data_IF_120929402094
#
_entry.id   IF_120929402094
#
_cell.length_a   1.000
_cell.length_b   1.000
_cell.length_c   1.000
_cell.angle_alpha   90.00
_cell.angle_beta   90.00
_cell.angle_gamma   90.00
#
_symmetry.space_group_name_H-M   'P 1'
#
loop_
_entity.id
_entity.type
_entity.pdbx_description
1 polymer ?
#
# COMPACT_ATOMS: atom_id res chain seq x y z
N UNK A 1 -53.69 35.83 -12.15
CA UNK A 1 -53.25 35.30 -13.41
C UNK A 1 -51.16 34.86 -13.30
N UNK A 2 -51.42 33.67 -12.73
CA UNK A 2 -49.79 32.74 -13.06
C UNK A 2 -49.47 32.26 -13.37
N UNK A 3 -48.49 32.70 -14.69
CA UNK A 3 -47.84 32.08 -15.61
C UNK A 3 -47.26 31.05 -15.69
N UNK A 4 -47.59 29.70 -16.26
CA UNK A 4 -46.84 28.83 -15.61
C UNK A 4 -46.16 28.53 -17.20
N UNK A 5 -45.09 28.12 -17.02
CA UNK A 5 -43.92 27.84 -17.97
C UNK A 5 -43.72 26.21 -18.39
N UNK A 6 -43.78 25.39 -19.61
CA UNK A 6 -43.62 24.33 -19.32
C UNK A 6 -42.38 24.07 -20.07
N UNK A 7 -41.79 23.40 -18.69
CA UNK A 7 -40.54 22.79 -19.03
C UNK A 7 -40.15 21.68 -19.60
N UNK A 8 -40.56 21.16 -20.68
CA UNK A 8 -39.95 20.07 -21.44
C UNK A 8 -39.27 19.79 -22.56
N UNK A 9 -38.52 19.02 -22.61
CA UNK A 9 -37.38 18.76 -23.73
C UNK A 9 -36.07 18.97 -23.62
N UNK A 10 -35.49 18.26 -22.09
CA UNK A 10 -33.81 17.99 -22.37
C UNK A 10 -33.04 16.99 -21.97
N UNK A 11 -33.83 15.51 -21.48
CA UNK A 11 -33.26 14.41 -21.20
C UNK A 11 -33.43 13.26 -22.29
N UNK A 12 -34.01 13.22 -23.38
CA UNK A 12 -34.03 12.05 -24.37
C UNK A 12 -32.75 11.99 -25.33
N UNK A 13 -32.24 12.83 -25.44
CA UNK A 13 -30.89 13.08 -26.48
C UNK A 13 -29.85 12.09 -26.06
N UNK A 14 -29.62 11.96 -24.73
CA UNK A 14 -28.30 10.48 -24.40
C UNK A 14 -29.07 9.02 -24.08
N UNK A 15 -30.48 8.95 -24.08
CA UNK A 15 -30.78 7.81 -24.00
C UNK A 15 -30.39 7.19 -26.08
N UNK A 16 -30.66 7.93 -26.74
CA UNK A 16 -30.88 7.86 -28.09
C UNK A 16 -29.28 7.52 -28.49
N UNK A 17 -28.02 8.30 -28.01
CA UNK A 17 -26.78 7.93 -27.81
C UNK A 17 -26.62 6.56 -27.62
N UNK A 18 -27.14 6.36 -26.32
CA UNK A 18 -26.49 4.66 -25.40
C UNK A 18 -26.97 3.72 -26.44
N UNK A 19 -28.14 3.94 -27.43
CA UNK A 19 -28.86 3.05 -28.21
C UNK A 19 -28.32 2.90 -29.50
N UNK A 20 -27.60 4.04 -29.99
CA UNK A 20 -26.70 4.09 -31.34
C UNK A 20 -25.33 3.36 -31.12
N UNK A 21 -24.72 3.54 -29.92
CA UNK A 21 -23.45 2.60 -29.46
C UNK A 21 -23.25 1.56 -29.06
N UNK A 22 -24.47 0.86 -29.02
CA UNK A 22 -24.53 -0.41 -28.57
C UNK A 22 -24.60 -1.44 -30.18
N UNK A 23 -22.83 -2.48 -30.28
CA UNK A 23 -23.02 -3.26 -31.29
C UNK A 23 -24.47 -3.96 -31.26
N UNK A 24 -24.85 -3.98 -32.31
CA UNK A 24 -26.18 -4.81 -32.83
C UNK A 24 -26.34 -6.06 -31.98
N UNK A 25 -27.33 -6.37 -31.27
CA UNK A 25 -26.88 -7.92 -30.78
C UNK A 25 -26.72 -8.89 -31.90
N UNK A 26 -27.51 -8.29 -33.04
CA UNK A 26 -27.23 -9.31 -33.97
C UNK A 26 -26.19 -9.71 -34.65
N UNK A 27 -25.01 -8.97 -34.79
CA UNK A 27 -23.65 -8.95 -34.95
C UNK A 27 -23.00 -9.76 -33.48
N UNK A 28 -23.29 -9.74 -32.11
CA UNK A 28 -22.79 -10.64 -31.14
C UNK A 28 -23.37 -11.97 -31.75
N UNK A 29 -24.63 -12.10 -32.11
CA UNK A 29 -25.40 -13.47 -31.87
C UNK A 29 -24.37 -14.08 -33.88
N UNK A 30 -24.67 -13.25 -34.77
CA UNK A 30 -23.52 -13.75 -35.74
C UNK A 30 -22.52 -14.15 -35.42
N UNK A 31 -22.01 -13.79 -34.66
CA UNK A 31 -20.44 -13.64 -34.58
C UNK A 31 -19.97 -15.20 -33.76
N UNK A 32 -21.67 -15.36 -32.41
CA UNK A 32 -21.39 -16.89 -31.90
C UNK A 32 -22.02 -17.74 -33.09
N UNK A 33 -22.80 -17.47 -34.08
CA UNK A 33 -22.72 -18.60 -35.25
C UNK A 33 -21.89 -19.07 -35.96
N UNK A 34 -21.33 -18.29 -36.26
CA UNK A 34 -19.60 -17.84 -36.95
C UNK A 34 -18.65 -18.95 -36.23
N UNK A 35 -18.88 -18.73 -34.92
CA UNK A 35 -17.87 -19.83 -34.20
C UNK A 35 -18.63 -21.21 -34.01
N UNK A 36 -19.81 -21.06 -34.37
CA UNK A 36 -20.58 -22.32 -33.87
C UNK A 36 -20.45 -23.54 -35.04
N UNK A 37 -20.25 -22.55 -36.12
CA UNK A 37 -19.65 -22.96 -37.85
C UNK A 37 -18.10 -23.52 -37.76
N UNK A 38 -17.49 -22.64 -37.15
CA UNK A 38 -16.02 -23.28 -36.97
C UNK A 38 -15.83 -24.65 -36.28
N UNK A 39 -16.50 -24.57 -34.89
CA UNK A 39 -16.79 -25.94 -34.34
C UNK A 39 -17.47 -27.12 -35.11
N UNK A 40 -18.21 -26.87 -35.56
CA UNK A 40 -18.91 -28.01 -36.95
C UNK A 40 -17.93 -28.97 -37.65
N UNK A 41 -17.33 -27.48 -38.69
CA UNK A 41 -16.26 -27.87 -39.57
C UNK A 41 -14.99 -28.34 -39.08
N UNK A 42 -14.50 -28.11 -37.67
CA UNK A 42 -13.64 -28.59 -36.93
C UNK A 42 -13.83 -30.35 -36.69
N UNK A 43 -14.93 -30.24 -36.18
CA UNK A 43 -15.25 -31.24 -35.77
C UNK A 43 -15.24 -32.45 -36.82
N UNK A 44 -15.64 -32.27 -37.89
CA UNK A 44 -15.48 -32.82 -38.98
C UNK A 44 -14.15 -33.20 -39.59
N UNK A 45 -13.35 -32.58 -39.24
CA UNK A 45 -12.55 -32.81 -40.04
C UNK A 45 -11.32 -33.48 -38.91
N UNK A 46 -12.02 -33.35 -37.32
CA UNK A 46 -11.58 -34.57 -36.35
C UNK A 46 -11.56 -35.90 -36.46
N UNK A 47 -13.15 -36.18 -37.14
CA UNK A 47 -13.35 -37.34 -37.67
C UNK A 47 -12.73 -37.87 -38.79
N UNK A 48 -12.65 -36.94 -39.97
CA UNK A 48 -11.71 -37.36 -40.94
C UNK A 48 -10.29 -38.08 -40.29
N UNK A 49 -9.55 -37.04 -39.48
CA UNK A 49 -8.12 -37.75 -39.33
C UNK A 49 -7.94 -39.07 -38.53
N UNK A 50 -8.88 -39.04 -37.34
CA UNK A 50 -8.86 -40.06 -36.19
C UNK A 50 -9.12 -41.28 -37.63
N UNK A 51 -10.11 -41.19 -38.76
CA UNK A 51 -9.90 -42.21 -39.54
C UNK A 51 -8.97 -42.22 -40.60
N UNK A 52 -8.00 -41.15 -40.58
CA UNK A 52 -6.79 -41.58 -41.18
C UNK A 52 -5.96 -42.02 -40.62
N UNK A 53 -5.66 -41.50 -39.55
CA UNK A 53 -4.76 -42.68 -37.91
C UNK A 53 -5.31 -43.63 -37.98
N UNK A 54 -6.53 -44.16 -37.35
CA UNK A 54 -6.19 -45.63 -37.62
C UNK A 54 -5.72 -46.28 -38.69
N UNK A 55 -5.42 -45.81 -39.99
CA UNK A 55 -5.60 -46.21 -41.20
C UNK A 55 -3.49 -45.86 -41.30
N UNK A 56 -2.88 -45.61 -40.33
CA UNK A 56 -1.52 -45.16 -40.90
C UNK A 56 -0.81 -45.79 -39.06
N UNK A 57 -1.69 -45.67 -38.14
CA UNK A 57 -1.07 -45.88 -37.08
C UNK A 57 -0.39 -47.55 -37.09
N UNK A 58 -0.58 -48.53 -38.13
CA UNK A 58 0.62 -49.51 -38.40
C UNK A 58 1.52 -49.27 -38.63
N UNK A 59 2.35 -48.22 -38.85
CA UNK A 59 3.73 -47.91 -39.41
C UNK A 59 4.17 -46.87 -39.43
N UNK A 60 5.71 -46.70 -38.23
CA UNK A 60 6.84 -45.83 -38.03
C UNK A 60 7.01 -45.57 -36.90
N UNK A 61 8.03 -45.82 -36.01
CA UNK A 61 8.47 -45.30 -34.93
C UNK A 61 8.78 -43.82 -34.56
N UNK A 62 8.85 -42.84 -35.24
CA UNK A 62 9.44 -41.71 -35.08
C UNK A 62 8.59 -40.99 -35.03
N UNK A 63 7.29 -41.10 -35.17
CA UNK A 63 5.74 -40.21 -34.77
C UNK A 63 5.37 -40.21 -33.73
N UNK A 64 5.89 -41.28 -33.17
CA UNK A 64 5.59 -41.20 -31.60
C UNK A 64 5.76 -40.88 -30.49
N UNK A 65 7.02 -39.88 -30.95
CA UNK A 65 7.81 -39.12 -30.35
C UNK A 65 7.71 -37.41 -30.40
N UNK A 66 6.98 -37.49 -31.40
CA UNK A 66 6.37 -35.96 -31.42
C UNK A 66 5.20 -35.68 -31.21
N UNK A 67 4.59 -37.04 -31.00
CA UNK A 67 2.41 -36.99 -30.78
C UNK A 67 2.06 -36.05 -29.52
N UNK A 68 3.10 -36.43 -28.32
CA UNK A 68 2.19 -36.01 -27.18
C UNK A 68 2.96 -34.18 -27.50
N UNK A 69 3.90 -33.47 -27.55
CA UNK A 69 3.86 -32.54 -28.05
C UNK A 69 3.16 -31.61 -28.54
N UNK A 70 2.64 -32.16 -29.66
CA UNK A 70 1.53 -31.82 -30.68
C UNK A 70 0.12 -31.66 -29.84
N UNK A 71 -0.13 -32.91 -29.48
CA UNK A 71 -1.33 -32.98 -28.82
C UNK A 71 -1.31 -32.10 -27.56
N UNK A 72 -0.35 -32.08 -26.57
CA UNK A 72 -0.50 -30.74 -25.75
C UNK A 72 -0.47 -29.15 -26.11
N UNK A 73 0.46 -28.90 -27.10
CA UNK A 73 -0.05 -27.60 -28.09
C UNK A 73 -1.55 -27.54 -28.22
N UNK A 74 -1.78 -28.44 -28.75
CA UNK A 74 -3.19 -28.47 -29.14
C UNK A 74 -4.88 -28.91 -28.25
N UNK A 75 -4.22 -29.11 -26.93
CA UNK A 75 -4.50 -28.79 -25.67
C UNK A 75 -5.08 -27.69 -25.21
N UNK A 76 -3.60 -26.86 -25.61
CA UNK A 76 -3.42 -25.58 -24.87
C UNK A 76 -4.30 -24.51 -25.78
N UNK A 77 -4.72 -24.62 -27.16
CA UNK A 77 -5.48 -23.72 -27.76
C UNK A 77 -6.59 -23.83 -27.49
N UNK A 78 -7.54 -25.51 -27.67
CA UNK A 78 -8.49 -25.63 -27.34
C UNK A 78 -8.61 -25.20 -25.75
N UNK A 79 -8.01 -25.12 -24.79
CA UNK A 79 -8.34 -24.49 -23.30
C UNK A 79 -8.62 -22.43 -23.57
N UNK A 80 -7.71 -22.19 -24.48
CA UNK A 80 -7.40 -20.75 -24.40
C UNK A 80 -9.42 -20.48 -25.10
N UNK A 81 -9.09 -21.10 -26.64
CA UNK A 81 -10.43 -20.97 -26.96
C UNK A 81 -11.68 -21.19 -26.16
N UNK A 82 -11.95 -21.93 -25.13
CA UNK A 82 -12.98 -22.37 -24.26
C UNK A 82 -13.20 -20.95 -23.11
N UNK A 83 -11.50 -20.47 -23.15
CA UNK A 83 -11.81 -19.61 -21.74
C UNK A 83 -12.27 -18.77 -22.78
N UNK A 84 -12.06 -18.11 -23.88
CA UNK A 84 -12.82 -16.63 -24.77
C UNK A 84 -13.69 -17.16 -24.96
N UNK A 85 -14.35 -18.12 -25.38
CA UNK A 85 -16.03 -18.92 -25.70
C UNK A 85 -16.98 -18.95 -24.15
N UNK A 86 -16.73 -19.08 -22.97
CA UNK A 86 -17.01 -18.62 -21.96
C UNK A 86 -17.23 -17.33 -21.66
N UNK A 87 -15.86 -16.32 -21.69
CA UNK A 87 -16.20 -14.38 -21.62
C UNK A 87 -17.34 -14.21 -22.49
N UNK A 88 -17.29 -14.87 -23.23
CA UNK A 88 -18.59 -14.26 -24.65
C UNK A 88 -19.71 -14.86 -24.09
N UNK A 89 -19.80 -15.59 -23.69
CA UNK A 89 -21.22 -16.39 -23.04
C UNK A 89 -21.32 -15.82 -21.84
N UNK A 90 -20.74 -15.24 -21.11
CA UNK A 90 -20.98 -14.90 -19.52
C UNK A 90 -21.09 -12.93 -20.06
N UNK A 91 -20.49 -12.96 -21.12
CA UNK A 91 -20.79 -11.39 -21.70
C UNK A 91 -22.64 -11.29 -22.11
N UNK A 92 -23.30 -12.49 -23.27
CA UNK A 92 -24.08 -12.47 -23.79
C UNK A 92 -25.12 -12.82 -22.54
N UNK A 93 -25.00 -14.04 -21.50
CA UNK A 93 -26.03 -14.16 -20.68
C UNK A 93 -26.10 -12.87 -19.53
N UNK A 94 -25.19 -12.36 -19.34
CA UNK A 94 -25.67 -10.73 -18.75
C UNK A 94 -26.10 -9.33 -19.29
N UNK A 95 -25.99 -9.32 -20.51
CA UNK A 95 -26.73 -8.72 -21.38
C UNK A 95 -28.14 -9.37 -21.45
N UNK A 96 -28.43 -10.70 -21.69
CA UNK A 96 -29.86 -10.86 -21.69
C UNK A 96 -30.49 -10.93 -20.43
N UNK A 97 -29.84 -11.15 -19.25
CA UNK A 97 -30.29 -10.64 -17.69
C UNK A 97 -30.86 -9.37 -17.72
N UNK A 98 -29.82 -8.57 -17.68
CA UNK A 98 -30.13 -6.79 -18.05
C UNK A 98 -31.69 -6.73 -18.91
N UNK A 99 -31.45 -7.24 -20.37
CA UNK A 99 -32.80 -7.07 -21.19
C UNK A 99 -33.68 -7.30 -20.38
N UNK A 100 -34.00 -9.12 -19.44
CA UNK A 100 -35.06 -9.50 -19.30
C UNK A 100 -35.35 -8.69 -17.60
N UNK A 101 -34.54 -7.72 -17.25
CA UNK A 101 -34.55 -6.76 -16.40
C UNK A 101 -35.38 -5.58 -16.88
N UNK A 102 -34.83 -4.62 -17.70
CA UNK A 102 -35.57 -3.95 -18.38
C UNK A 102 -36.57 -3.85 -18.84
N UNK A 103 -36.91 -5.40 -19.93
CA UNK A 103 -37.67 -5.91 -20.27
C UNK A 103 -39.13 -5.99 -19.07
N UNK A 104 -38.48 -5.88 -18.06
CA UNK A 104 -39.50 -6.56 -16.92
C UNK A 104 -39.97 -4.79 -16.13
N UNK A 105 -39.42 -3.55 -16.46
CA UNK A 105 -39.32 -2.92 -16.24
C UNK A 105 -40.38 -1.87 -16.86
N UNK A 106 -41.70 -2.24 -17.12
CA UNK A 106 -42.80 -1.87 -17.52
C UNK A 106 -43.48 -1.55 -15.75
N UNK A 107 -43.04 -0.58 -15.65
CA UNK A 107 -43.57 -0.03 -14.55
C UNK A 107 -43.94 -0.49 -13.03
N UNK A 108 -42.17 -0.50 -12.55
CA UNK A 108 -41.94 -0.79 -11.18
C UNK A 108 -42.15 0.57 -10.67
N UNK A 109 -43.32 0.68 -10.10
CA UNK A 109 -43.27 2.04 -8.87
C UNK A 109 -43.22 0.94 -8.07
N UNK A 110 -42.08 1.47 -7.65
CA UNK A 110 -41.51 0.75 -6.27
C UNK A 110 -42.64 1.47 -5.11
N UNK A 111 -43.26 -0.21 -4.50
CA UNK A 111 -43.94 0.75 -3.44
C UNK A 111 -43.31 1.39 -2.25
N UNK A 112 -43.46 2.42 -1.93
CA UNK A 112 -42.68 2.99 -0.56
C UNK A 112 -42.45 1.82 0.39
N UNK A 113 -43.66 0.76 0.86
CA UNK A 113 -43.54 -0.02 1.94
C UNK A 113 -42.70 -0.87 1.62
N UNK A 114 -41.82 -1.55 0.42
CA UNK A 114 -40.96 -2.33 0.02
C UNK A 114 -39.61 -1.88 0.30
N UNK A 115 -39.42 -0.42 -0.11
CA UNK A 115 -38.54 0.68 0.12
C UNK A 115 -38.12 0.52 1.65
N UNK A 116 -39.34 0.53 3.03
CA UNK A 116 -39.02 0.03 4.12
C UNK A 116 -38.51 -0.72 4.25
N UNK A 117 -39.36 -2.17 3.58
CA UNK A 117 -39.04 -2.86 4.02
C UNK A 117 -37.37 -4.08 3.94
N UNK A 118 -37.17 -3.42 2.36
CA UNK A 118 -35.27 -3.38 2.43
C UNK A 118 -34.60 -2.51 3.14
N UNK A 119 -35.05 -1.57 3.91
CA UNK A 119 -34.16 -0.52 4.84
C UNK A 119 -34.15 -1.12 5.77
N UNK A 120 -34.59 -1.80 6.58
CA UNK A 120 -35.25 -2.97 7.45
C UNK A 120 -34.52 -3.98 7.44
N UNK A 121 -34.46 -4.88 6.44
CA UNK A 121 -33.58 -6.02 6.20
C UNK A 121 -32.15 -5.51 6.19
N UNK A 122 -31.87 -4.52 5.37
CA UNK A 122 -30.02 -4.04 5.57
C UNK A 122 -29.90 -3.71 6.62
N UNK A 123 -30.86 -2.80 7.81
CA UNK A 123 -30.33 -2.61 9.19
C UNK A 123 -30.55 -3.63 9.56
N UNK A 124 -30.94 -4.62 9.89
CA UNK A 124 -30.67 -6.02 10.78
C UNK A 124 -29.41 -6.61 10.06
N UNK A 125 -29.33 -6.63 8.89
CA UNK A 125 -28.02 -7.42 7.97
C UNK A 125 -26.40 -6.81 8.58
N UNK A 126 -26.45 -5.36 8.55
CA UNK A 126 -25.90 -4.36 9.00
C UNK A 126 -25.06 -4.75 10.59
N UNK A 127 -26.46 -4.72 11.50
CA UNK A 127 -25.96 -4.69 12.78
C UNK A 127 -25.88 -6.62 12.93
N UNK A 128 -25.95 -7.98 12.10
CA UNK A 128 -25.62 -8.71 12.14
C UNK A 128 -23.94 -8.80 11.71
N UNK A 129 -23.43 -8.01 10.54
CA UNK A 129 -22.17 -8.01 10.26
C UNK A 129 -21.30 -7.19 11.47
N UNK A 130 -21.86 -5.73 11.78
CA UNK A 130 -20.80 -5.80 12.50
C UNK A 130 -20.46 -6.70 13.92
N UNK A 131 -21.66 -7.30 14.60
CA UNK A 131 -21.21 -8.18 15.89
C UNK A 131 -20.31 -9.67 15.01
N UNK A 132 -20.96 -9.81 13.92
CA UNK A 132 -19.80 -10.67 13.20
C UNK A 132 -18.53 -10.29 13.04
N UNK A 133 -18.09 -9.00 12.62
CA UNK A 133 -16.70 -8.12 12.78
C UNK A 133 -15.98 -8.21 13.74
N UNK A 134 -17.21 -7.71 15.48
CA UNK A 134 -16.82 -7.65 16.50
C UNK A 134 -15.94 -9.13 16.74
N UNK A 135 -16.79 -10.35 16.95
CA UNK A 135 -16.04 -11.58 17.04
C UNK A 135 -15.15 -11.83 16.11
N UNK A 136 -14.84 -11.89 14.82
CA UNK A 136 -13.80 -12.02 14.80
C UNK A 136 -12.60 -11.28 14.69
N UNK A 137 -12.94 -10.12 15.10
CA UNK A 137 -11.66 -9.13 15.40
C UNK A 137 -10.95 -9.97 16.77
N UNK A 138 -12.39 -9.80 18.19
CA UNK A 138 -11.91 -11.15 19.27
C UNK A 138 -11.06 -12.31 18.57
N UNK A 139 -11.48 -12.80 17.98
CA UNK A 139 -10.75 -14.30 17.27
C UNK A 139 -9.47 -14.08 17.21
N UNK A 140 -9.02 -13.43 15.73
CA UNK A 140 -8.25 -12.99 15.55
C UNK A 140 -7.09 -12.42 16.50
N UNK A 141 -7.69 -11.69 17.52
CA UNK A 141 -6.71 -11.15 18.62
C UNK A 141 -6.21 -12.43 19.86
N UNK A 142 -7.06 -13.10 19.64
CA UNK A 142 -6.37 -14.49 20.89
C UNK A 142 -5.99 -15.46 19.58
N UNK A 143 -5.66 -15.70 19.05
CA UNK A 143 -5.17 -16.25 17.83
C UNK A 143 -3.69 -15.63 17.46
N UNK A 144 -3.50 -14.43 17.67
CA UNK A 144 -2.18 -13.84 17.78
C UNK A 144 -1.54 -14.20 18.83
N UNK A 145 -2.40 -13.85 20.30
CA UNK A 145 -1.85 -13.81 21.67
C UNK A 145 -1.24 -15.67 21.92
N UNK A 146 -2.06 -16.22 21.19
CA UNK A 146 -1.88 -18.10 21.58
C UNK A 146 -0.35 -18.08 20.75
N UNK A 147 -0.70 -17.82 19.56
CA UNK A 147 0.67 -17.66 18.62
C UNK A 147 1.78 -16.92 19.14
N UNK A 148 1.45 -15.81 19.98
CA UNK A 148 2.90 -15.49 20.67
C UNK A 148 3.66 -15.96 22.01
N UNK A 149 2.70 -16.44 22.36
CA UNK A 149 3.10 -17.67 23.53
C UNK A 149 3.08 -18.98 23.49
N UNK A 150 3.04 -19.30 21.95
CA UNK A 150 3.41 -20.61 21.43
C UNK A 150 5.25 -20.79 20.84
N UNK A 151 5.43 -19.45 20.39
CA UNK A 151 6.39 -18.68 19.89
C UNK A 151 7.89 -18.84 21.36
N UNK A 152 6.77 -18.33 21.99
CA UNK A 152 7.71 -17.47 23.26
C UNK A 152 8.40 -19.40 24.23
N UNK A 153 7.12 -20.20 24.40
CA UNK A 153 7.72 -21.45 24.76
C UNK A 153 8.15 -22.30 23.99
N UNK A 154 7.99 -22.29 22.52
CA UNK A 154 8.62 -23.18 22.05
C UNK A 154 10.72 -22.85 22.10
N UNK A 155 10.91 -21.07 22.44
CA UNK A 155 12.32 -20.75 22.40
C UNK A 155 12.44 -21.31 23.74
N UNK A 156 11.48 -21.23 24.99
CA UNK A 156 11.99 -21.72 26.07
C UNK A 156 12.57 -23.02 26.17
N UNK A 157 11.80 -23.44 25.54
CA UNK A 157 12.08 -25.09 25.26
C UNK A 157 13.25 -25.27 24.87
N UNK A 158 13.41 -24.58 23.38
CA UNK A 158 15.09 -25.07 23.32
C UNK A 158 16.17 -24.68 24.00
N UNK A 159 16.38 -23.32 24.38
CA UNK A 159 16.39 -23.22 25.45
C UNK A 159 17.10 -24.06 26.11
N UNK A 160 16.06 -24.62 26.97
CA UNK A 160 16.29 -25.55 27.83
C UNK A 160 16.76 -26.97 27.40
N UNK A 161 16.49 -27.36 25.88
CA UNK A 161 16.94 -28.62 25.43
C UNK A 161 18.80 -28.15 24.98
N UNK A 162 18.87 -27.25 24.76
CA UNK A 162 20.35 -26.71 24.73
C UNK A 162 21.38 -26.90 25.99
N UNK A 163 20.30 -26.16 26.99
CA UNK A 163 21.03 -26.37 28.07
C UNK A 163 21.63 -28.10 28.81
N UNK A 164 20.30 -28.79 28.46
CA UNK A 164 20.64 -30.11 28.74
C UNK A 164 21.57 -30.66 27.74
N UNK A 165 21.43 -30.97 26.48
CA UNK A 165 22.68 -31.06 25.97
C UNK A 165 24.22 -30.53 26.64
N UNK A 166 24.26 -29.08 26.61
CA UNK A 166 25.58 -29.12 27.43
C UNK A 166 26.10 -29.76 29.00
N UNK A 167 24.99 -30.06 29.27
CA UNK A 167 24.76 -30.42 30.53
C UNK A 167 25.38 -31.99 30.49
N UNK A 168 24.92 -32.68 29.75
CA UNK A 168 25.41 -33.89 29.32
C UNK A 168 26.72 -34.79 28.86
N UNK A 169 26.95 -33.33 27.74
CA UNK A 169 28.81 -33.45 27.18
C UNK A 169 29.28 -33.08 28.91
N UNK A 170 28.91 -31.87 29.58
CA UNK A 170 30.11 -31.83 30.60
C UNK A 170 29.90 -32.98 31.61
N UNK A 171 28.93 -33.90 31.90
CA UNK A 171 28.66 -34.77 32.26
C UNK A 171 29.73 -35.90 31.81
N UNK A 172 29.54 -36.09 30.55
CA UNK A 172 30.29 -37.37 30.50
C UNK A 172 31.76 -37.12 30.41
N UNK A 173 32.31 -35.93 30.08
CA UNK A 173 33.69 -35.59 30.10
C UNK A 173 33.84 -35.85 31.86
N UNK A 174 33.65 -35.64 32.64
CA UNK A 174 33.63 -35.42 33.87
C UNK A 174 33.95 -37.12 34.48
N UNK A 175 32.87 -37.54 33.89
CA UNK A 175 32.94 -39.24 33.60
C UNK A 175 34.22 -39.67 33.51
N UNK A 176 34.36 -38.79 32.33
CA UNK A 176 35.84 -39.92 31.42
C UNK A 176 37.26 -39.38 32.16
N UNK A 177 36.91 -38.18 32.59
CA UNK A 177 38.13 -37.67 33.81
C UNK A 177 38.02 -38.28 34.90
N UNK A 178 36.71 -38.55 35.68
CA UNK A 178 37.02 -39.67 36.49
C UNK A 178 37.57 -40.94 36.23
N UNK A 179 37.38 -41.97 35.05
CA UNK A 179 38.07 -43.13 34.80
C UNK A 179 39.29 -42.85 34.19
N UNK A 180 39.72 -41.80 33.60
CA UNK A 180 41.35 -41.73 33.49
C UNK A 180 42.10 -41.35 34.93
N UNK A 181 41.31 -40.71 35.81
CA UNK A 181 42.05 -40.70 36.88
C UNK A 181 42.12 -41.90 38.24
N UNK A 182 41.18 -42.67 38.39
CA UNK A 182 41.53 -44.22 38.56
C UNK A 182 41.76 -45.30 38.38
N UNK A 183 42.25 -44.48 36.82
CA UNK A 183 43.38 -45.65 36.64
C UNK A 183 44.54 -45.96 36.74
N UNK A 184 44.91 -46.64 37.25
CA UNK A 184 46.24 -46.81 38.26
C UNK A 184 47.56 -46.97 37.53
N UNK A 185 46.81 -47.36 36.62
CA UNK A 185 48.27 -47.47 35.14
C UNK A 185 48.89 -46.19 35.02
N UNK A 186 47.96 -44.65 34.78
CA UNK A 186 48.58 -43.81 34.50
C UNK A 186 48.66 -42.72 35.24
N UNK A 187 48.63 -42.63 36.56
CA UNK A 187 48.77 -42.27 38.22
C UNK A 187 49.70 -42.97 38.97
N UNK A 188 51.13 -43.92 38.09
CA UNK A 188 52.50 -43.98 38.83
C UNK A 188 53.53 -43.06 37.69
N UNK A 189 52.65 -41.89 37.77
CA UNK A 189 54.15 -40.57 37.71
C UNK A 189 54.63 -40.43 39.11
N UNK A 190 55.96 -40.66 39.41
CA UNK A 190 56.74 -40.47 40.40
C UNK A 190 56.96 -39.15 39.74
N UNK A 191 56.36 -37.80 40.17
CA UNK A 191 56.30 -36.81 40.22
C UNK A 191 57.77 -36.00 40.26
N UNK A 192 59.27 -35.87 39.38
CA UNK A 192 60.19 -34.92 39.52
C UNK A 192 60.03 -33.99 40.40
N UNK A 193 61.00 -33.14 41.23
CA UNK A 193 60.56 -32.03 41.93
C UNK A 193 60.63 -30.86 40.79
N UNK A 194 61.23 -30.90 39.95
CA UNK A 194 61.71 -30.45 38.93
C UNK A 194 60.48 -30.29 37.73
N UNK A 195 59.52 -31.04 37.68
CA UNK A 195 58.65 -31.18 37.21
C UNK A 195 57.16 -30.37 37.61
N UNK A 196 56.96 -30.47 38.86
CA UNK A 196 56.24 -29.99 39.98
C UNK A 196 56.12 -28.71 40.35
N UNK A 197 57.44 -28.20 40.08
CA UNK A 197 57.77 -26.53 40.16
C UNK A 197 57.53 -26.16 38.59
N UNK A 198 57.78 -26.67 37.33
CA UNK A 198 57.26 -25.75 36.05
C UNK A 198 55.82 -26.02 35.92
N UNK A 199 55.17 -27.28 36.46
CA UNK A 199 53.74 -27.09 36.42
C UNK A 199 53.21 -26.03 37.32
N UNK A 200 53.47 -26.07 38.51
CA UNK A 200 52.85 -24.50 38.94
C UNK A 200 53.33 -23.52 38.82
N UNK A 201 54.49 -23.15 38.20
CA UNK A 201 54.68 -21.91 37.73
C UNK A 201 53.91 -21.75 36.24
N UNK A 202 53.94 -22.91 35.63
CA UNK A 202 52.54 -22.64 34.32
C UNK A 202 50.98 -22.53 34.96
N UNK A 203 50.74 -22.98 36.17
CA UNK A 203 49.21 -22.87 36.68
C UNK A 203 49.37 -21.53 37.47
N UNK A 204 50.53 -20.95 38.00
CA UNK A 204 50.32 -19.31 38.28
C UNK A 204 50.21 -18.41 37.20
N UNK A 205 50.93 -18.88 36.15
CA UNK A 205 50.87 -18.02 34.60
C UNK A 205 49.42 -18.06 34.25
N UNK A 206 48.67 -19.46 34.23
CA UNK A 206 47.44 -19.44 33.47
C UNK A 206 46.43 -18.72 34.90
N UNK A 207 46.55 -18.76 35.80
CA UNK A 207 46.28 -18.13 36.97
C UNK A 207 46.03 -16.60 37.04
N UNK A 208 47.10 -15.95 36.44
CA UNK A 208 47.67 -14.59 35.97
C UNK A 208 46.68 -14.36 35.04
N UNK A 209 46.51 -14.76 34.07
CA UNK A 209 45.97 -14.48 32.53
C UNK A 209 44.37 -14.81 33.02
N UNK A 210 43.72 -15.62 33.63
CA UNK A 210 42.62 -15.89 33.44
C UNK A 210 42.12 -15.08 34.56
N UNK A 211 42.98 -14.52 36.06
CA UNK A 211 42.55 -13.18 36.64
C UNK A 211 42.38 -11.94 35.74
N UNK A 212 43.35 -11.64 35.12
CA UNK A 212 43.69 -10.47 34.26
C UNK A 212 42.42 -10.10 32.70
N UNK A 213 41.86 -11.87 32.39
CA UNK A 213 40.68 -11.49 31.42
C UNK A 213 39.30 -11.43 32.96
N UNK A 214 39.35 -11.72 33.54
CA UNK A 214 37.81 -11.62 34.64
C UNK A 214 37.92 -10.21 34.82
N UNK A 215 39.05 -9.65 35.84
CA UNK A 215 39.00 -8.14 35.19
C UNK A 215 38.74 -7.30 34.72
N UNK A 216 38.97 -8.06 33.10
CA UNK A 216 38.77 -7.07 31.88
C UNK A 216 37.30 -7.15 31.30
N UNK A 217 36.63 -8.69 31.64
CA UNK A 217 35.17 -9.20 31.75
C UNK A 217 34.86 -8.20 32.49
N UNK A 218 34.72 -8.03 33.47
CA UNK A 218 34.43 -7.34 34.85
C UNK A 218 34.29 -5.69 34.58
N UNK A 219 34.81 -5.41 33.60
CA UNK A 219 35.19 -3.72 33.48
C UNK A 219 33.99 -3.85 32.03
N UNK A 220 34.18 -4.55 31.24
CA UNK A 220 33.54 -4.51 30.37
C UNK A 220 31.79 -4.65 30.77
N UNK A 221 31.25 -5.62 31.70
CA UNK A 221 29.86 -5.76 32.42
C UNK A 221 29.77 -4.45 33.43
N UNK A 222 30.80 -3.70 33.79
CA UNK A 222 30.23 -2.04 34.24
C UNK A 222 30.17 -1.23 33.12
N UNK A 223 30.96 -1.02 32.42
CA UNK A 223 30.64 -0.10 30.90
C UNK A 223 29.25 -0.24 30.17
N UNK A 224 29.21 -1.72 30.21
CA UNK A 224 27.89 -2.36 29.39
C UNK A 224 26.56 -2.11 30.35
N UNK A 225 26.78 -2.22 31.81
CA UNK A 225 25.81 -1.97 32.84
C UNK A 225 25.01 -0.12 32.32
N UNK A 226 26.38 0.71 32.67
CA UNK A 226 26.52 2.10 32.11
C UNK A 226 25.46 2.41 31.01
N UNK A 227 25.69 2.26 30.42
CA UNK A 227 25.32 2.18 28.68
C UNK A 227 23.64 1.44 28.02
N UNK A 228 23.16 0.34 29.16
CA UNK A 228 21.75 0.01 29.38
C UNK A 228 20.68 0.81 30.57
N UNK A 229 21.70 1.45 31.28
CA UNK A 229 21.27 2.81 32.35
C UNK A 229 20.73 4.03 31.65
N UNK A 230 22.11 4.10 31.05
CA UNK A 230 21.28 5.77 29.76
C UNK A 230 20.28 4.97 28.67
N UNK A 231 20.64 4.09 28.29
CA UNK A 231 19.45 3.94 27.39
C UNK A 231 18.06 3.66 27.89
N UNK A 232 18.06 2.82 28.76
CA UNK A 232 16.70 2.87 29.62
C UNK A 232 15.88 4.37 30.13
N UNK A 233 17.18 5.43 30.27
CA UNK A 233 16.26 6.87 30.60
C UNK A 233 16.41 7.06 29.64
N UNK A 234 17.11 7.30 28.41
CA UNK A 234 16.48 7.77 27.20
C UNK A 234 15.42 7.37 26.73
N UNK A 235 15.05 5.96 26.64
CA UNK A 235 13.52 5.41 26.61
C UNK A 235 12.32 6.19 26.88
N UNK A 236 12.97 6.33 28.44
CA UNK A 236 12.22 7.15 29.54
C UNK A 236 11.94 8.35 28.71
N UNK A 237 12.45 8.87 28.72
CA UNK A 237 12.04 10.63 28.08
C UNK A 237 11.46 10.33 27.10
N UNK A 238 11.78 9.45 25.88
CA UNK A 238 10.81 9.32 24.89
C UNK A 238 9.80 8.91 24.54
N UNK A 239 9.13 8.00 25.66
CA UNK A 239 8.09 7.47 26.29
C UNK A 239 7.17 8.71 26.81
N UNK A 240 8.36 9.25 27.57
CA UNK A 240 6.95 10.89 27.89
C UNK A 240 6.57 11.96 26.88
N UNK A 241 7.89 11.85 25.86
CA UNK A 241 7.68 13.04 25.12
C UNK A 241 6.17 12.36 24.00
N UNK A 242 6.51 10.62 23.59
CA UNK A 242 5.29 10.39 22.67
C UNK A 242 3.87 10.43 23.61
N UNK A 243 4.00 10.02 24.86
CA UNK A 243 2.73 10.50 25.45
C UNK A 243 1.95 11.69 25.41
N UNK A 244 2.70 13.11 25.59
CA UNK A 244 2.52 14.36 25.36
C UNK A 244 2.14 14.53 23.85
N UNK A 245 3.13 14.18 23.04
CA UNK A 245 2.33 14.49 21.60
C UNK A 245 0.93 13.68 20.81
N UNK A 246 0.94 12.47 21.48
CA UNK A 246 -0.74 12.11 21.91
C UNK A 246 -1.68 12.71 22.44
N UNK A 247 -1.09 13.37 23.78
CA UNK A 247 -2.69 14.46 24.23
C UNK A 247 -2.45 15.07 23.50
N UNK A 248 -1.71 16.21 22.76
CA UNK A 248 -1.65 17.18 21.63
C UNK A 248 -2.50 16.53 20.57
N UNK A 249 -2.27 15.57 19.83
CA UNK A 249 -3.21 15.05 19.40
C UNK A 249 -4.20 14.90 19.18
N UNK A 250 -4.83 14.14 19.94
CA UNK A 250 -6.15 13.89 20.89
C UNK A 250 -6.85 15.31 21.44
N UNK A 251 -6.26 16.19 21.70
CA UNK A 251 -7.02 17.37 21.98
C UNK A 251 -7.16 17.96 21.04
N UNK A 252 -6.33 18.04 20.04
CA UNK A 252 -6.51 18.82 18.57
C UNK A 252 -7.53 18.03 17.79
N UNK A 253 -7.87 16.80 17.94
CA UNK A 253 -8.72 15.91 17.42
C UNK A 253 -10.79 15.76 17.76
N UNK A 254 -10.45 16.22 19.50
CA UNK A 254 -11.60 16.27 19.96
C UNK A 254 -12.27 17.66 19.77
N UNK A 255 -11.05 18.67 19.65
CA UNK A 255 -11.78 19.83 19.00
C UNK A 255 -11.66 19.84 17.75
N UNK A 256 -11.70 19.29 16.74
CA UNK A 256 -12.13 18.99 15.53
C UNK A 256 -13.18 18.54 15.24
N UNK A 257 -13.68 17.16 16.04
CA UNK A 257 -15.08 16.42 16.28
C UNK A 257 -16.10 17.32 16.85
N UNK A 258 -15.61 18.20 17.78
CA UNK A 258 -16.77 19.30 18.20
C UNK A 258 -16.64 20.20 16.66
N UNK A 259 -16.69 20.53 15.71
CA UNK A 259 -16.64 20.74 14.78
C UNK A 259 -17.77 20.83 14.11
N UNK A 260 -18.80 21.32 13.20
CA UNK A 260 -19.43 21.10 12.14
C UNK A 260 -19.04 20.09 11.03
N UNK A 261 -19.33 18.52 10.88
CA UNK A 261 -19.07 18.12 9.88
C UNK A 261 -19.37 18.62 8.71
N UNK A 262 -20.49 19.40 8.47
CA UNK A 262 -20.61 20.72 7.40
C UNK A 262 -19.78 21.00 6.57
N UNK A 263 -18.72 21.76 7.54
CA UNK A 263 -17.65 23.18 7.73
C UNK A 263 -16.82 22.08 7.80
N UNK A 264 -16.02 21.00 8.04
CA UNK A 264 -15.65 20.36 7.83
C UNK A 264 -15.27 19.66 6.15
N UNK A 265 -16.29 19.53 5.72
CA UNK A 265 -16.92 19.21 4.17
C UNK A 265 -16.76 20.16 3.70
N UNK A 266 -16.82 21.12 3.83
CA UNK A 266 -16.78 22.78 3.19
C UNK A 266 -15.25 23.17 3.21
N UNK A 267 -14.62 22.95 4.18
CA UNK A 267 -12.73 22.99 4.53
C UNK A 267 -12.13 22.33 3.38
N UNK A 268 -12.91 20.92 3.52
CA UNK A 268 -11.94 20.25 2.72
C UNK A 268 -11.83 20.42 1.22
N UNK A 269 -13.16 20.72 1.04
CA UNK A 269 -13.67 20.95 -0.29
C UNK A 269 -12.67 22.32 -0.65
N UNK A 270 -12.94 23.42 0.03
CA UNK A 270 -12.06 24.66 -0.31
C UNK A 270 -10.40 24.54 -0.11
N UNK A 271 -10.36 23.64 0.55
CA UNK A 271 -8.57 22.84 0.48
C UNK A 271 -7.97 22.66 -1.15
N UNK A 272 -9.43 21.61 -1.32
CA UNK A 272 -9.06 21.14 -2.67
C UNK A 272 -9.35 22.05 -4.06
N UNK A 273 -10.50 22.63 -3.78
CA UNK A 273 -10.14 23.21 -5.07
C UNK A 273 -9.57 24.40 -4.96
N UNK A 274 -9.05 25.04 -4.04
CA UNK A 274 -7.58 25.77 -3.99
C UNK A 274 -6.52 25.68 -4.76
N UNK A 275 -6.26 24.37 -4.22
CA UNK A 275 -5.08 23.40 -4.09
C UNK A 275 -5.18 23.23 -5.96
N UNK A 276 -6.47 23.30 -6.79
CA UNK A 276 -6.28 22.87 -8.31
C UNK A 276 -6.35 24.30 -8.85
N UNK A 277 -6.72 25.25 -8.21
CA UNK A 277 -6.49 26.20 -8.75
C UNK A 277 -5.80 26.74 -8.93
N UNK A 278 -4.20 26.68 -7.40
CA UNK A 278 -3.20 27.13 -7.74
C UNK A 278 -2.34 26.08 -8.44
N UNK A 279 -2.34 24.64 -8.75
CA UNK A 279 -1.93 23.52 -9.62
C UNK A 279 -2.41 24.51 -10.97
N UNK A 280 -3.16 24.46 -11.44
CA UNK A 280 -4.08 25.36 -12.95
C UNK A 280 -2.93 26.55 -13.33
N UNK A 281 -2.90 27.52 -12.00
CA UNK A 281 -2.40 28.72 -12.20
C UNK A 281 -0.78 28.54 -12.34
N UNK A 282 -0.43 27.46 -11.99
CA UNK A 282 1.18 26.74 -11.45
C UNK A 282 2.15 27.44 -10.87
N UNK A 283 0.84 27.41 -9.51
CA UNK A 283 1.55 28.73 -8.30
C UNK A 283 1.86 27.43 -7.46
N UNK A 284 3.17 27.41 -6.84
CA UNK A 284 3.66 26.33 -5.96
C UNK A 284 3.72 26.53 -4.51
N UNK A 285 3.88 27.57 -4.33
CA UNK A 285 3.21 28.31 -2.73
C UNK A 285 3.17 29.76 -2.87
N UNK A 286 2.49 30.44 -1.98
CA UNK A 286 1.49 31.40 -0.98
C UNK A 286 2.16 31.82 0.04
N UNK A 287 2.96 32.37 0.33
CA UNK A 287 3.52 32.12 1.18
C UNK A 287 3.13 34.13 1.89
N UNK A 288 2.89 34.10 2.84
CA UNK A 288 2.88 35.92 3.50
C UNK A 288 3.90 35.79 4.53
N UNK A 289 4.95 36.56 4.10
CA UNK A 289 6.44 36.87 4.53
C UNK A 289 6.14 37.92 5.71
N UNK A 290 5.88 38.85 5.74
CA UNK A 290 4.84 39.87 6.53
C UNK A 290 3.77 40.12 6.33
N UNK A 291 3.24 40.95 7.18
CA UNK A 291 1.45 41.38 6.62
C UNK A 291 1.62 42.43 5.59
N UNK A 292 2.75 42.85 5.20
CA UNK A 292 2.60 43.69 3.64
C UNK A 292 3.26 43.32 2.76
N UNK A 293 3.64 42.08 2.89
CA UNK A 293 4.28 41.33 1.95
C UNK A 293 3.83 39.83 1.39
N UNK A 294 3.46 39.67 0.43
CA UNK A 294 2.79 38.22 -0.14
C UNK A 294 3.64 37.94 -1.10
N UNK A 295 4.19 36.27 -1.01
CA UNK A 295 5.12 36.04 -2.24
C UNK A 295 4.62 34.64 -2.40
N UNK A 296 4.62 34.76 -3.90
CA UNK A 296 3.97 33.75 -4.88
C UNK A 296 4.94 33.37 -5.66
N UNK A 297 5.26 32.10 -5.20
CA UNK A 297 5.88 31.09 -5.88
C UNK A 297 5.96 30.42 -7.31
N UNK A 298 6.60 30.32 -8.02
CA UNK A 298 6.11 30.18 -9.46
C UNK A 298 6.61 28.20 -9.69
N UNK A 299 5.78 27.49 -10.19
CA UNK A 299 6.20 26.34 -10.87
C UNK A 299 6.50 26.29 -12.17
N UNK A 300 7.74 26.94 -12.42
CA UNK A 300 8.19 27.19 -14.30
C UNK A 300 9.46 25.59 -14.12
N UNK A 301 9.67 25.01 -14.80
CA UNK A 301 10.23 24.01 -15.39
C UNK A 301 11.72 24.28 -16.20
N UNK A 302 11.69 25.58 -16.37
CA UNK A 302 12.78 26.13 -17.03
C UNK A 302 13.46 26.90 -15.88
N UNK A 303 12.91 27.76 -14.72
CA UNK A 303 13.60 29.18 -13.73
C UNK A 303 13.90 28.37 -12.86
N UNK A 304 14.51 28.78 -11.86
CA UNK A 304 14.86 28.39 -10.65
C UNK A 304 14.07 29.61 -9.64
N UNK A 305 12.67 28.61 -9.90
CA UNK A 305 12.05 29.36 -9.35
C UNK A 305 11.33 30.49 -8.76
N UNK A 306 10.62 31.53 -9.98
CA UNK A 306 10.86 32.86 -9.66
C UNK A 306 9.69 33.01 -8.53
N UNK A 307 9.90 33.42 -8.41
CA UNK A 307 9.34 34.39 -6.80
C UNK A 307 8.56 35.49 -6.78
N UNK A 308 7.39 35.39 -6.92
CA UNK A 308 6.99 37.71 -7.08
C UNK A 308 6.34 37.76 -5.57
N UNK A 309 7.36 38.59 -4.84
CA UNK A 309 6.96 39.72 -4.01
C UNK A 309 5.72 40.44 -4.49
N UNK A 310 4.93 40.84 -3.57
CA UNK A 310 3.77 41.60 -3.23
C UNK A 310 3.93 41.95 -2.20
N UNK A 311 3.86 44.19 -2.30
CA UNK A 311 4.03 44.45 -1.04
C UNK A 311 2.42 45.55 -1.07
N UNK A 312 1.38 44.87 0.20
CA UNK A 312 0.35 45.05 0.23
C UNK A 312 0.10 46.32 1.12
N UNK A 313 -0.32 47.72 1.15
CA UNK A 313 -0.43 48.35 2.21
C UNK A 313 -1.52 48.06 3.12
N UNK A 314 -1.34 47.51 4.53
CA UNK A 314 -1.94 46.84 5.45
C UNK A 314 -3.29 47.84 6.15
N UNK A 315 -3.12 49.25 6.28
CA UNK A 315 -4.15 49.87 6.37
C UNK A 315 -5.10 50.06 4.93
N UNK A 316 -4.68 50.02 3.66
CA UNK A 316 -5.95 49.74 2.82
C UNK A 316 -6.48 48.75 2.17
N UNK A 317 -5.56 47.37 2.09
CA UNK A 317 -5.36 46.27 1.66
C UNK A 317 -5.26 46.23 0.04
N UNK A 318 -4.52 47.02 -0.40
CA UNK A 318 -4.37 47.46 -1.73
C UNK A 318 -2.82 47.13 -2.31
N UNK A 319 -2.48 46.71 -3.69
CA UNK A 319 -1.17 46.80 -4.12
C UNK A 319 -0.61 47.88 -4.17
N UNK A 320 0.56 47.98 -3.31
CA UNK A 320 1.09 49.29 -3.54
C UNK A 320 2.73 49.13 -4.32
N UNK A 321 3.26 47.88 -4.48
CA UNK A 321 4.02 47.53 -5.03
C UNK A 321 4.48 45.62 -5.26
N UNK A 322 5.16 45.61 -6.96
CA UNK A 322 5.83 44.19 -6.99
C UNK A 322 7.31 44.12 -7.36
N UNK A 323 7.64 42.83 -6.93
CA UNK A 323 8.87 42.77 -7.67
C UNK A 323 9.13 41.11 -7.62
N UNK A 324 9.69 40.88 -8.95
CA UNK A 324 9.95 38.98 -9.23
C UNK A 324 11.31 38.99 -9.06
N UNK A 325 11.63 37.76 -8.27
CA UNK A 325 12.34 37.44 -7.92
C UNK A 325 13.44 36.51 -8.60
N UNK A 326 14.81 35.87 -9.20
CA UNK A 326 14.71 35.00 -10.13
C UNK A 326 14.59 35.56 -11.41
N UNK A 327 13.89 36.58 -11.67
CA UNK A 327 13.82 37.04 -13.50
C UNK A 327 14.03 38.59 -13.25
N UNK A 328 14.74 38.60 -14.61
CA UNK A 328 15.10 40.39 -15.38
C UNK A 328 14.38 40.72 -15.68
N UNK A 329 13.07 40.20 -16.07
CA UNK A 329 12.09 40.82 -17.13
C UNK A 329 11.30 42.28 -16.48
N UNK A 330 10.99 42.89 -17.17
CA UNK A 330 10.10 44.42 -16.67
C UNK A 330 8.54 43.52 -17.04
N UNK A 331 8.18 44.29 -15.84
CA UNK A 331 6.97 44.00 -15.32
C UNK A 331 5.59 45.36 -14.71
N UNK A 332 6.59 46.42 -15.25
CA UNK A 332 6.42 47.79 -14.68
C UNK A 332 4.68 48.18 -15.30
N UNK A 333 4.32 47.84 -16.29
CA UNK A 333 3.49 48.05 -17.08
C UNK A 333 2.44 47.13 -16.71
N UNK A 334 2.26 45.80 -15.88
CA UNK A 334 1.24 44.77 -15.51
C UNK A 334 1.04 45.42 -14.09
N UNK A 335 2.45 46.14 -13.09
CA UNK A 335 2.25 46.62 -11.89
C UNK A 335 1.25 47.91 -11.65
N UNK A 336 1.39 48.74 -12.62
CA UNK A 336 0.74 50.11 -13.06
C UNK A 336 -1.10 49.68 -13.32
N UNK A 337 -1.18 48.37 -13.99
CA UNK A 337 -2.46 48.01 -14.41
C UNK A 337 -3.05 47.14 -13.11
N UNK A 338 -2.18 46.52 -12.15
CA UNK A 338 -2.81 45.81 -11.50
C UNK A 338 -3.35 47.22 -10.01
N UNK A 339 -2.24 48.37 -9.91
CA UNK A 339 -2.52 49.12 -8.98
C UNK A 339 -3.97 49.63 -9.48
N UNK A 340 -4.13 50.01 -10.64
CA UNK A 340 -5.34 51.06 -10.57
C UNK A 340 -6.33 50.26 -10.66
N UNK A 341 -6.77 49.10 -11.04
CA UNK A 341 -8.25 47.81 -10.69
C UNK A 341 -8.01 46.99 -9.38
N UNK A 342 -6.79 47.41 -8.43
CA UNK A 342 -7.07 46.28 -7.22
C UNK A 342 -7.08 45.04 -7.68
N UNK A 343 -6.43 44.18 -8.96
CA UNK A 343 -5.98 43.05 -9.40
C UNK A 343 -5.30 42.09 -9.12
N UNK A 344 -5.41 41.32 -8.13
CA UNK A 344 -4.37 40.37 -7.44
C UNK A 344 -3.95 39.21 -8.46
N UNK A 345 -5.24 38.63 -8.69
CA UNK A 345 -5.54 37.52 -9.42
C UNK A 345 -4.78 38.09 -10.95
N UNK A 346 -5.10 39.13 -11.60
CA UNK A 346 -4.28 39.69 -12.57
C UNK A 346 -3.05 39.64 -12.84
N UNK A 347 -2.68 40.21 -11.71
CA UNK A 347 -1.07 40.26 -11.59
C UNK A 347 -0.45 38.98 -11.59
N UNK A 348 -0.65 38.05 -10.99
CA UNK A 348 0.02 36.39 -10.79
C UNK A 348 -0.36 36.12 -12.11
N UNK A 349 -1.44 36.00 -12.61
CA UNK A 349 -1.52 35.40 -14.03
C UNK A 349 -0.39 36.04 -15.21
N UNK A 350 -0.56 37.35 -15.47
CA UNK A 350 0.08 37.92 -16.40
C UNK A 350 1.67 37.87 -16.36
N UNK A 351 1.97 37.99 -14.58
CA UNK A 351 3.53 37.99 -14.51
C UNK A 351 3.62 36.30 -15.18
N UNK A 352 3.15 35.44 -14.39
CA UNK A 352 3.82 34.31 -15.31
C UNK A 352 3.36 34.20 -16.20
N UNK A 353 2.64 34.40 -17.19
CA UNK A 353 2.42 33.83 -18.77
C UNK A 353 3.78 34.96 -19.90
N UNK A 354 3.95 36.52 -19.03
CA UNK A 354 5.11 36.73 -19.62
C UNK A 354 6.74 36.31 -18.82
N UNK A 355 6.68 35.71 -17.96
CA UNK A 355 8.03 34.29 -17.78
C UNK A 355 7.99 33.33 -18.79
N UNK A 356 6.97 32.68 -18.85
CA UNK A 356 6.49 32.01 -19.77
C UNK A 356 6.66 32.37 -21.56
N UNK A 357 6.22 33.58 -21.87
CA UNK A 357 6.84 33.83 -23.20
C UNK A 357 8.07 34.18 -23.03
N UNK A 358 8.90 35.03 -22.09
CA UNK A 358 10.26 34.80 -21.94
C UNK A 358 10.88 33.50 -22.34
N UNK A 359 10.85 32.21 -21.68
CA UNK A 359 11.26 30.95 -21.79
C UNK A 359 10.79 30.23 -23.76
N UNK A 360 10.27 30.63 -24.16
CA UNK A 360 9.80 30.52 -25.31
C UNK A 360 10.96 31.15 -26.45
#
# INVERSE_FOLDING_TARGET
MSSAVPMEISEREPLKRLYEEFPTIQDDVSAFEGVKTQLSTEKFFFQELHEQFDKQAGQTSDLKAKLPAYYAAKAARLEKYFEELKDIYLDVETKEKFLKTVQKESHLLLDQSDLDRQEKKNAARGKSLNNAELVFSEVKSEIRDICANSIQDHEQTMRDVNALSNLVVETKEKEQKIADLTNPEKNEVKMDLEKSQRILDEQTQEFQDVYSSIEEKKINVNDLKWKIETLQQEVAQLQEQRQEAEKKVLAISSKAQNQDPRVEKLCKWYRYANNGYRELAGVESVEMASEAELVVRFKIPRFSNPALHIFIDPSTQTIEDASVVNWDGDITDIIDFAKKFDNLPFLIAQVRARILESSS
#
